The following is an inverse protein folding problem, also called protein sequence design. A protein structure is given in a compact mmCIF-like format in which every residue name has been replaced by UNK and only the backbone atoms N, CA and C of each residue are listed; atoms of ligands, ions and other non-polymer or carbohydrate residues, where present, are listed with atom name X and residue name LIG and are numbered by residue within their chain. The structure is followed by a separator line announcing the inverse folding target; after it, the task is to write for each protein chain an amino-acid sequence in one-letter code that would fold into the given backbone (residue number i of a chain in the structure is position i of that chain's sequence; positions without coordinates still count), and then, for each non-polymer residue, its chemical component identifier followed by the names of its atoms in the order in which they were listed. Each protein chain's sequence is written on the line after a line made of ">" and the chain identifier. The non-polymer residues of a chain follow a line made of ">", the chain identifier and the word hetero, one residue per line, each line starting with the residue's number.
data_IF_124111176271
#
_entry.id   IF_124111176271
#
_cell.length_a   1.000
_cell.length_b   1.000
_cell.length_c   1.000
_cell.angle_alpha   90.00
_cell.angle_beta   90.00
_cell.angle_gamma   90.00
#
_symmetry.space_group_name_H-M   'P 1'
#
loop_
_entity.id
_entity.type
_entity.pdbx_description
1 polymer ?
#
# COMPACT_ATOMS: atom_id res chain seq x y z
N UNK A 1 -24.48 -13.95 1.79
CA UNK A 1 -23.97 -12.34 1.83
C UNK A 1 -22.67 -12.41 2.71
N UNK A 2 -22.32 -12.84 3.81
CA UNK A 2 -21.07 -12.68 4.16
C UNK A 2 -20.05 -13.24 3.56
N UNK A 3 -19.89 -14.12 3.22
CA UNK A 3 -19.12 -15.00 2.46
C UNK A 3 -18.15 -14.17 1.11
N UNK A 4 -19.39 -13.71 0.47
CA UNK A 4 -18.81 -12.62 -1.10
C UNK A 4 -18.19 -11.46 -0.43
N UNK A 5 -18.57 -11.10 0.90
CA UNK A 5 -17.81 -9.54 1.48
C UNK A 5 -16.36 -10.11 1.60
N UNK A 6 -16.30 -11.28 2.42
CA UNK A 6 -14.58 -11.48 3.27
C UNK A 6 -13.98 -12.21 2.36
N UNK A 7 -14.49 -12.68 1.05
CA UNK A 7 -13.81 -12.93 -0.17
C UNK A 7 -13.26 -11.14 -1.12
N UNK A 8 -13.91 -10.73 -0.96
CA UNK A 8 -13.80 -9.07 -1.20
C UNK A 8 -12.76 -8.39 -0.53
N UNK A 9 -12.70 -8.61 0.49
CA UNK A 9 -11.74 -7.88 1.74
C UNK A 9 -10.46 -8.49 1.12
N UNK A 10 -10.42 -9.89 1.57
CA UNK A 10 -9.12 -10.76 1.27
C UNK A 10 -8.36 -10.18 -0.11
N UNK A 11 -9.01 -10.11 -1.03
CA UNK A 11 -8.91 -9.65 -2.26
C UNK A 11 -8.14 -7.95 -2.08
N UNK A 12 -8.85 -7.12 -1.72
CA UNK A 12 -8.11 -5.76 -1.61
C UNK A 12 -7.35 -5.95 -0.25
N UNK A 13 -7.59 -6.65 0.66
CA UNK A 13 -5.91 -6.98 1.29
C UNK A 13 -4.75 -7.54 0.75
N UNK A 14 -4.80 -8.16 0.02
CA UNK A 14 -3.53 -8.82 -1.05
C UNK A 14 -3.00 -8.09 -1.90
N UNK A 15 -3.99 -7.09 -2.73
CA UNK A 15 -3.96 -6.00 -3.59
C UNK A 15 -3.10 -4.85 -2.93
N UNK A 16 -3.77 -4.49 -2.16
CA UNK A 16 -3.34 -3.21 -1.05
C UNK A 16 -1.14 -3.67 -0.79
N UNK A 17 -1.22 -5.11 0.16
CA UNK A 17 0.10 -5.57 -0.26
C UNK A 17 1.03 -5.49 -0.97
N UNK A 18 0.71 -6.19 -2.00
CA UNK A 18 0.90 -6.01 -3.25
C UNK A 18 1.67 -4.74 -4.24
N UNK A 19 0.54 -3.78 -3.94
CA UNK A 19 0.69 -2.59 -3.97
C UNK A 19 2.06 -1.40 -3.87
N UNK A 20 1.53 -2.02 -1.85
CA UNK A 20 2.75 -1.44 -0.73
C UNK A 20 4.33 -2.03 -1.06
N UNK A 21 4.55 -3.59 -1.72
CA UNK A 21 5.57 -3.58 -1.54
C UNK A 21 6.15 -3.15 -3.30
N UNK A 22 5.57 -2.59 -4.34
CA UNK A 22 5.82 -2.20 -5.04
C UNK A 22 6.17 -0.46 -5.10
N UNK A 23 5.43 -0.15 -4.32
CA UNK A 23 6.09 1.27 -3.42
C UNK A 23 7.08 0.92 -3.15
N UNK A 24 7.66 -0.24 -2.26
CA UNK A 24 8.55 0.04 -1.77
C UNK A 24 9.98 0.08 -2.65
N UNK A 25 9.83 -0.96 -3.66
CA UNK A 25 10.89 -1.33 -4.69
C UNK A 25 11.22 0.32 -5.33
N UNK A 26 9.96 0.55 -5.68
CA UNK A 26 10.46 2.17 -6.63
C UNK A 26 10.83 3.35 -5.80
N UNK A 27 10.66 3.43 -4.38
CA UNK A 27 11.46 4.28 -3.49
C UNK A 27 12.91 3.49 -3.26
N UNK A 28 13.07 2.29 -3.23
CA UNK A 28 14.17 1.87 -3.05
C UNK A 28 15.35 2.07 -4.20
N UNK A 29 14.58 1.64 -5.34
CA UNK A 29 15.36 1.84 -6.98
C UNK A 29 15.49 3.08 -7.30
N UNK A 30 14.48 4.16 -7.23
CA UNK A 30 14.62 5.82 -7.63
C UNK A 30 15.74 6.61 -6.07
N UNK A 31 15.82 5.82 -5.12
CA UNK A 31 16.38 6.50 -3.97
C UNK A 31 15.55 8.01 -3.04
N UNK A 32 14.18 7.02 -3.45
CA UNK A 32 13.42 8.61 -2.68
C UNK A 32 13.81 8.41 -0.67
N UNK A 33 14.33 9.17 -0.59
CA UNK A 33 14.42 9.46 0.50
C UNK A 33 13.86 10.42 1.39
N UNK A 34 13.45 10.53 2.55
CA UNK A 34 12.85 11.41 3.64
C UNK A 34 11.51 11.68 3.12
N UNK A 35 10.87 13.31 3.06
CA UNK A 35 9.70 13.28 3.36
C UNK A 35 9.21 12.96 2.01
N UNK A 36 10.19 12.68 0.70
CA UNK A 36 10.07 12.54 -0.87
C UNK A 36 9.54 11.03 -0.71
N UNK A 37 10.33 10.29 0.12
CA UNK A 37 9.44 9.10 0.10
C UNK A 37 8.09 8.62 0.66
N UNK A 38 7.68 9.16 1.86
CA UNK A 38 6.75 9.39 2.06
C UNK A 38 5.45 9.89 1.39
N UNK A 39 5.99 11.08 0.51
CA UNK A 39 4.77 11.95 0.12
C UNK A 39 4.72 10.41 -1.02
N UNK A 40 5.49 10.33 -1.84
CA UNK A 40 5.76 9.25 -3.08
C UNK A 40 4.33 8.31 -2.15
N UNK A 41 4.77 7.20 -1.33
CA UNK A 41 3.98 6.37 -0.74
C UNK A 41 2.69 6.81 -0.60
N UNK A 42 2.19 7.52 0.08
CA UNK A 42 0.92 8.48 0.58
C UNK A 42 0.40 8.55 -0.69
N UNK A 43 0.91 9.09 -1.91
CA UNK A 43 -0.06 9.08 -3.19
C UNK A 43 -0.14 7.97 -3.69
N UNK A 44 0.98 6.86 -4.08
CA UNK A 44 0.51 5.49 -4.37
C UNK A 44 -0.56 4.82 -3.90
N UNK A 45 -1.03 4.69 -2.48
CA UNK A 45 -1.85 4.84 -2.15
C UNK A 45 -3.21 5.02 -2.00
N UNK A 46 -3.65 6.73 -2.27
CA UNK A 46 -4.58 7.20 -2.94
C UNK A 46 -4.97 6.81 -4.80
N UNK A 47 -3.65 6.68 -5.02
CA UNK A 47 -4.01 6.12 -6.56
C UNK A 47 -4.57 4.38 -6.79
N UNK A 48 -4.38 3.71 -5.36
CA UNK A 48 -4.93 2.35 -5.50
C UNK A 48 -6.09 2.61 -4.88
N UNK A 49 -6.92 3.41 -4.79
CA UNK A 49 -8.16 3.15 -4.25
C UNK A 49 -9.45 3.57 -5.97
N UNK A 50 -8.79 4.03 -7.08
CA UNK A 50 -9.63 4.09 -8.38
C UNK A 50 -8.96 2.77 -9.00
N UNK A 51 -7.93 2.46 -9.07
CA UNK A 51 -7.25 0.84 -9.18
C UNK A 51 -7.79 -0.33 -9.32
N UNK A 52 -7.77 -0.61 -7.74
CA UNK A 52 -8.85 -1.68 -6.62
C UNK A 52 -9.92 -1.34 -7.66
N UNK A 53 -10.81 -0.63 -7.58
CA UNK A 53 -11.86 -0.67 -7.80
C UNK A 53 -12.14 -0.89 -9.26
N UNK A 54 -11.61 -0.26 -10.01
CA UNK A 54 -11.57 -0.71 -11.90
C UNK A 54 -10.54 -2.62 -11.68
N UNK A 55 -9.92 -2.92 -10.88
CA UNK A 55 -9.34 -4.42 -11.13
C UNK A 55 -10.48 -5.24 -10.83
N UNK A 56 -11.34 -4.94 -9.39
CA UNK A 56 -11.95 -6.07 -9.00
C UNK A 56 -13.04 -5.85 -9.39
N UNK A 57 -13.74 -4.37 -10.00
CA UNK A 57 -14.83 -4.29 -11.14
C UNK A 57 -15.82 -3.87 -9.52
N UNK A 58 -15.36 -3.35 -8.65
CA UNK A 58 -16.55 -3.35 -7.48
C UNK A 58 -17.67 -2.30 -7.92
N UNK A 59 -19.49 -2.97 -7.34
CA UNK A 59 -20.22 -2.34 -7.55
C UNK A 59 -20.48 -1.83 -5.80
N UNK A 60 -20.82 -0.79 -6.00
CA UNK A 60 -21.71 -0.43 -4.58
C UNK A 60 -22.44 -1.31 -3.85
N UNK A 61 -23.47 -2.07 -4.15
CA UNK A 61 -23.84 -3.29 -3.71
C UNK A 61 -23.14 -4.11 -3.02
N UNK A 62 -21.58 -3.89 -3.79
CA UNK A 62 -20.92 -5.16 -3.21
C UNK A 62 -19.83 -5.15 -2.00
N UNK A 63 -20.13 -4.01 -1.20
CA UNK A 63 -19.78 -3.20 -0.31
C UNK A 63 -19.98 -3.15 0.85
N UNK A 64 -20.15 -3.41 2.21
CA UNK A 64 -20.86 -3.47 3.36
C UNK A 64 -20.90 -2.00 3.64
N UNK A 65 -19.66 -1.32 3.66
CA UNK A 65 -19.46 0.24 3.69
C UNK A 65 -19.00 0.74 2.95
N UNK A 66 -18.83 1.99 2.46
CA UNK A 66 -18.13 2.79 1.67
C UNK A 66 -16.58 2.88 2.04
N UNK A 67 -16.35 2.88 3.45
CA UNK A 67 -15.36 3.47 4.01
C UNK A 67 -14.35 2.07 4.22
N UNK A 68 -14.77 0.89 3.96
CA UNK A 68 -14.06 -0.50 3.49
C UNK A 68 -13.14 -0.23 2.50
N UNK A 69 -13.63 0.30 1.04
CA UNK A 69 -12.22 0.45 0.59
C UNK A 69 -11.07 1.06 0.80
N UNK A 70 -11.46 2.34 1.90
CA UNK A 70 -10.33 3.08 1.83
C UNK A 70 -9.73 2.76 2.91
N UNK A 71 -10.24 1.67 4.67
CA UNK A 71 -9.61 1.21 5.23
C UNK A 71 -9.14 0.04 4.98
N UNK A 72 -9.42 -0.81 4.57
CA UNK A 72 -9.28 -2.26 4.38
C UNK A 72 -7.85 -2.36 3.29
N UNK A 73 -7.05 -2.97 3.81
CA UNK A 73 -5.55 -2.97 3.17
C UNK A 73 -4.75 -2.13 3.70
N UNK A 74 -4.83 -1.16 4.58
CA UNK A 74 -3.82 -0.16 5.15
C UNK A 74 -3.01 -0.95 5.60
N UNK A 75 -3.14 -1.54 6.67
CA UNK A 75 -2.24 -2.24 7.16
C UNK A 75 -1.15 -3.06 6.83
N UNK A 76 -1.68 -3.88 5.60
CA UNK A 76 -0.46 -4.78 4.70
C UNK A 76 0.45 -4.10 4.01
N UNK A 77 -0.46 -2.58 3.29
CA UNK A 77 0.05 -1.16 2.38
C UNK A 77 1.47 -0.76 3.22
N UNK A 78 1.04 -0.64 4.16
CA UNK A 78 1.76 0.29 5.27
C UNK A 78 3.30 -0.50 5.75
N UNK A 79 2.71 -1.39 5.95
CA UNK A 79 3.67 -2.90 6.58
C UNK A 79 4.81 -3.54 5.27
N UNK A 80 3.98 -3.18 4.18
CA UNK A 80 5.37 -3.85 2.91
C UNK A 80 5.55 -2.53 1.96
N UNK A 81 5.23 -1.32 1.84
CA UNK A 81 5.76 -0.50 1.67
C UNK A 81 7.14 0.03 2.96
N UNK A 82 6.78 0.49 4.16
CA UNK A 82 7.45 1.28 4.86
C UNK A 82 8.55 0.44 5.89
N UNK A 83 8.62 -0.90 5.88
CA UNK A 83 9.29 -1.65 7.02
C UNK A 83 10.62 -1.98 5.79
N UNK A 84 10.10 -1.87 4.67
CA UNK A 84 11.52 -2.80 3.70
C UNK A 84 12.18 -1.47 2.71
N UNK A 85 11.14 -0.45 2.83
CA UNK A 85 11.71 0.96 2.35
C UNK A 85 13.02 1.08 3.22
N UNK A 86 12.51 1.76 4.72
CA UNK A 86 13.16 2.19 6.24
C UNK A 86 14.55 0.88 6.06
N UNK A 87 14.10 -0.43 6.11
CA UNK A 87 15.17 -1.14 6.55
C UNK A 87 16.33 -0.69 5.16
N UNK A 88 16.24 -0.68 3.95
CA UNK A 88 17.04 -0.10 2.98
C UNK A 88 17.61 0.77 2.77
N UNK A 89 17.13 1.68 3.60
CA UNK A 89 17.11 3.35 3.91
C UNK A 89 18.58 3.42 4.99
N UNK A 90 18.65 2.61 6.36
CA UNK A 90 19.46 2.23 7.04
C UNK A 90 20.58 1.72 6.70
N UNK A 91 20.36 0.87 5.72
CA UNK A 91 21.49 0.26 5.25
C UNK A 91 22.48 0.99 4.66
N UNK A 92 21.78 2.03 4.09
CA UNK A 92 22.60 2.93 3.29
C UNK A 92 23.14 4.09 3.68
N UNK A 93 22.47 4.48 4.26
CA UNK A 93 22.70 6.17 5.28
C UNK A 93 24.10 6.03 5.86
N UNK A 94 25.27 6.30 5.12
CA UNK A 94 26.40 5.95 5.92
C UNK A 94 26.71 6.37 6.97
N UNK A 95 27.03 5.61 8.17
CA UNK A 95 27.21 6.35 9.73
C UNK A 95 28.15 7.04 9.58
N UNK A 96 28.14 8.24 10.25
CA UNK A 96 29.66 8.83 10.52
C UNK A 96 30.43 8.36 11.37
N UNK A 97 31.26 8.41 11.10
CA UNK A 97 32.21 7.42 11.87
C UNK A 97 32.31 8.05 13.18
N UNK A 98 32.52 8.21 14.53
CA UNK A 98 32.46 9.05 15.49
C UNK A 98 33.93 9.30 15.78
#
# INVERSE_FOLDING_TARGET
>A
MELMSLQLDTKIYVLRGLFGLLTSIICITMDLKDSIGVMFGIAVYILTIPLIRRILRIKPSNLKAPEQLYINGLAPYLALWLIPWIVAYTFRVPHPAP
#
